data_IF_784058718070
#
_entry.id   IF_784058718070
#
_cell.length_a   1.000
_cell.length_b   1.000
_cell.length_c   1.000
_cell.angle_alpha   90.00
_cell.angle_beta   90.00
_cell.angle_gamma   90.00
#
_symmetry.space_group_name_H-M   'P 1'
#
loop_
_entity.id
_entity.type
_entity.pdbx_description
1 polymer ?
#
# COMPACT_ATOMS: atom_id res chain seq x y z
N UNK A 1 9.69 76.07 13.97
CA UNK A 1 8.34 75.52 14.10
C UNK A 1 8.37 74.54 14.50
N UNK A 2 7.51 73.71 15.77
CA UNK A 2 7.62 72.32 16.39
C UNK A 2 7.95 71.42 15.72
N UNK A 3 9.09 70.54 16.31
CA UNK A 3 9.11 69.06 15.78
C UNK A 3 8.07 68.38 16.39
N UNK A 4 7.51 67.40 15.94
CA UNK A 4 6.18 66.25 16.33
C UNK A 4 6.82 64.82 15.94
N UNK A 5 7.56 64.24 16.85
CA UNK A 5 7.71 62.52 17.07
C UNK A 5 6.56 61.77 17.03
N UNK A 6 6.16 61.27 15.90
CA UNK A 6 5.03 60.36 15.84
C UNK A 6 5.64 58.35 15.95
N UNK A 7 6.07 58.30 17.35
CA UNK A 7 6.28 56.79 17.41
C UNK A 7 5.10 56.25 17.65
N UNK A 8 4.37 55.05 17.09
CA UNK A 8 3.15 54.52 17.76
C UNK A 8 3.41 52.95 16.97
N UNK A 9 4.46 52.41 17.26
CA UNK A 9 4.14 50.55 18.05
C UNK A 9 3.61 49.95 17.04
N UNK A 10 4.67 49.39 16.27
CA UNK A 10 4.56 47.56 15.90
C UNK A 10 4.32 46.56 16.91
N UNK A 11 2.81 46.29 16.78
CA UNK A 11 2.74 45.24 17.43
C UNK A 11 3.33 43.94 16.71
N UNK A 12 4.02 43.02 17.15
CA UNK A 12 4.38 42.23 16.68
C UNK A 12 3.53 40.74 17.56
N UNK A 13 2.78 40.43 16.16
CA UNK A 13 2.13 39.15 16.34
C UNK A 13 2.76 37.96 16.40
N UNK A 14 3.96 37.67 17.31
CA UNK A 14 4.18 36.28 17.56
C UNK A 14 3.14 35.26 17.05
N UNK A 15 2.74 34.50 16.20
CA UNK A 15 2.23 33.35 15.86
C UNK A 15 3.41 32.82 15.80
N UNK A 16 2.68 31.80 17.59
CA UNK A 16 3.35 30.59 18.11
C UNK A 16 2.50 29.21 17.04
N UNK A 17 3.43 29.17 16.21
CA UNK A 17 2.99 28.22 15.18
C UNK A 17 3.38 26.85 16.47
N UNK A 18 2.38 26.39 17.00
CA UNK A 18 2.87 25.09 17.57
C UNK A 18 2.75 24.19 16.12
N UNK A 19 4.08 23.01 16.47
CA UNK A 19 5.05 22.30 15.76
C UNK A 19 4.15 21.11 16.19
N UNK A 20 3.13 20.44 15.04
CA UNK A 20 2.78 18.66 15.53
C UNK A 20 3.74 18.18 15.40
N UNK A 21 4.38 17.98 16.87
CA UNK A 21 5.44 16.77 16.85
C UNK A 21 5.48 16.00 18.36
N UNK A 22 3.69 15.53 17.46
CA UNK A 22 3.46 14.75 18.99
C UNK A 22 2.06 13.70 18.58
N UNK A 23 2.02 12.67 17.51
CA UNK A 23 1.63 11.56 17.44
C UNK A 23 2.05 10.98 16.64
N UNK A 24 2.95 10.22 16.29
CA UNK A 24 3.66 8.74 16.20
C UNK A 24 4.33 8.13 17.47
N UNK A 25 4.51 8.87 18.59
CA UNK A 25 5.30 8.09 19.50
C UNK A 25 4.64 7.15 20.53
N UNK A 26 3.65 7.13 21.10
CA UNK A 26 3.00 6.32 21.52
C UNK A 26 2.35 4.80 21.00
N UNK A 27 2.45 4.61 19.51
CA UNK A 27 2.04 3.55 18.96
C UNK A 27 3.51 2.82 18.17
N UNK A 28 4.39 3.35 18.37
CA UNK A 28 5.62 2.81 17.99
C UNK A 28 6.25 1.70 19.10
N UNK A 29 6.15 2.09 20.31
CA UNK A 29 6.57 1.69 21.57
C UNK A 29 5.79 1.01 21.71
N UNK A 30 4.34 0.72 21.70
CA UNK A 30 3.45 -0.63 21.87
C UNK A 30 3.98 -1.79 20.53
N UNK A 31 3.99 -1.81 19.93
CA UNK A 31 4.51 -2.68 18.94
C UNK A 31 5.63 -3.21 19.19
N UNK A 32 6.91 -2.57 19.80
CA UNK A 32 8.17 -2.80 19.97
C UNK A 32 8.21 -3.86 21.34
N UNK A 33 7.13 -3.07 22.43
CA UNK A 33 7.25 -3.60 23.31
C UNK A 33 6.78 -5.54 23.23
N UNK A 34 5.81 -5.44 22.60
CA UNK A 34 4.70 -6.80 21.71
C UNK A 34 5.74 -7.82 21.21
N UNK A 35 6.50 -7.16 20.67
CA UNK A 35 8.01 -8.38 19.47
C UNK A 35 8.48 -8.97 20.81
N UNK A 36 9.21 -8.04 21.45
CA UNK A 36 10.03 -8.13 22.52
C UNK A 36 9.48 -9.75 23.51
N UNK A 37 7.92 -9.26 23.59
CA UNK A 37 7.13 -10.87 24.50
C UNK A 37 7.27 -11.68 23.32
N UNK A 38 7.08 -11.70 21.85
CA UNK A 38 7.27 -13.11 21.40
C UNK A 38 8.62 -13.80 21.12
N UNK A 39 9.74 -13.63 21.79
CA UNK A 39 10.91 -14.18 22.51
C UNK A 39 10.25 -14.77 23.89
N UNK A 40 9.58 -14.56 24.65
CA UNK A 40 9.45 -14.88 25.90
C UNK A 40 9.57 -16.25 25.93
N UNK A 41 10.12 -16.91 27.35
CA UNK A 41 9.76 -18.06 27.43
C UNK A 41 8.62 -18.71 27.76
N UNK A 42 7.61 -18.18 28.15
CA UNK A 42 6.09 -18.64 28.79
C UNK A 42 5.30 -18.71 27.49
N UNK A 43 4.69 -19.76 26.53
CA UNK A 43 4.00 -19.61 25.62
C UNK A 43 2.78 -18.53 25.34
N UNK A 44 2.29 -19.00 26.69
CA UNK A 44 0.79 -17.63 26.67
C UNK A 44 1.57 -16.40 26.05
N UNK A 45 2.40 -15.93 26.90
CA UNK A 45 3.20 -14.35 26.43
C UNK A 45 3.05 -14.65 25.26
N UNK A 46 3.74 -15.28 24.51
CA UNK A 46 4.25 -15.35 23.19
C UNK A 46 2.81 -14.98 22.41
N UNK A 47 1.82 -16.21 22.71
CA UNK A 47 0.82 -16.49 21.90
C UNK A 47 -0.05 -14.99 22.05
N UNK A 48 -0.40 -14.41 23.21
CA UNK A 48 -1.09 -12.90 23.61
C UNK A 48 -0.34 -11.81 23.26
N UNK A 49 1.14 -11.64 22.90
CA UNK A 49 1.60 -10.69 21.83
C UNK A 49 1.50 -10.77 20.64
N UNK A 50 1.56 -11.64 19.92
CA UNK A 50 1.19 -12.45 18.60
C UNK A 50 -0.45 -12.34 18.15
N UNK A 51 -1.34 -12.02 18.96
CA UNK A 51 -2.70 -11.63 18.94
C UNK A 51 -2.66 -10.01 18.84
N UNK A 52 -2.28 -9.76 19.64
CA UNK A 52 -2.33 -8.17 20.03
C UNK A 52 -1.82 -7.69 19.01
N UNK A 53 -0.77 -8.23 18.44
CA UNK A 53 0.16 -7.64 17.12
C UNK A 53 -0.86 -7.71 16.26
N UNK A 54 -1.17 -8.60 15.65
CA UNK A 54 -2.22 -8.43 15.22
C UNK A 54 -3.94 -7.76 14.93
N UNK A 55 -4.36 -7.51 16.05
CA UNK A 55 -5.49 -6.61 16.30
C UNK A 55 -4.47 -4.99 16.29
N UNK A 56 -3.12 -4.87 16.77
CA UNK A 56 -2.96 -3.70 16.31
C UNK A 56 -3.04 -3.69 14.95
N UNK A 57 -2.31 -4.29 13.90
CA UNK A 57 -2.79 -4.25 12.67
C UNK A 57 -1.90 -3.53 11.83
N UNK A 58 -2.12 -2.34 10.96
CA UNK A 58 -1.08 -1.99 9.93
C UNK A 58 -0.17 -0.64 10.41
N UNK A 59 -0.53 -0.16 11.66
CA UNK A 59 0.48 0.30 12.86
C UNK A 59 1.67 -0.95 13.56
N UNK A 60 1.44 -1.99 13.05
CA UNK A 60 2.67 -3.06 13.45
C UNK A 60 3.26 -3.65 12.62
N UNK A 61 3.10 -3.36 11.26
CA UNK A 61 3.61 -3.72 9.89
C UNK A 61 4.79 -3.55 9.96
N UNK A 62 5.38 -2.30 9.95
CA UNK A 62 7.03 -1.73 9.96
C UNK A 62 7.98 -2.78 11.56
N UNK A 63 7.46 -2.60 12.59
CA UNK A 63 8.17 -2.90 13.85
C UNK A 63 8.36 -4.92 13.27
N UNK A 64 6.89 -5.25 12.86
CA UNK A 64 6.58 -6.86 12.19
C UNK A 64 7.84 -6.79 11.50
N UNK A 65 8.06 -6.39 10.31
CA UNK A 65 8.71 -6.12 8.89
C UNK A 65 10.69 -6.39 9.75
N UNK A 66 11.29 -5.16 10.51
CA UNK A 66 12.36 -5.61 11.19
C UNK A 66 12.19 -7.00 12.32
N UNK A 67 11.13 -6.87 13.00
CA UNK A 67 11.41 -8.33 13.79
C UNK A 67 11.48 -10.03 12.92
N UNK A 68 11.47 -9.50 11.55
CA UNK A 68 11.31 -11.03 10.66
C UNK A 68 12.93 -11.06 10.50
N UNK A 69 13.13 -10.01 10.68
CA UNK A 69 15.06 -10.23 10.38
C UNK A 69 16.00 -10.60 11.88
N UNK A 70 14.77 -10.71 13.15
CA UNK A 70 15.77 -10.82 14.37
C UNK A 70 16.82 -12.15 14.11
N UNK A 71 17.72 -12.27 15.19
CA UNK A 71 18.88 -13.36 15.14
C UNK A 71 17.77 -14.85 15.76
N UNK A 72 16.73 -14.48 16.84
CA UNK A 72 16.24 -14.76 17.81
C UNK A 72 15.00 -15.56 16.76
N UNK A 73 14.92 -17.27 16.53
CA UNK A 73 14.14 -17.61 15.28
C UNK A 73 12.43 -17.54 16.15
N UNK A 74 12.40 -17.79 17.32
CA UNK A 74 10.71 -17.57 17.31
C UNK A 74 10.49 -16.22 17.08
N UNK A 75 11.50 -14.79 17.64
CA UNK A 75 10.69 -13.97 17.05
C UNK A 75 10.63 -13.61 16.08
N UNK A 76 11.47 -14.38 14.49
CA UNK A 76 11.73 -14.09 13.76
C UNK A 76 10.04 -14.77 12.94
N UNK A 77 9.97 -16.45 13.46
CA UNK A 77 8.51 -17.21 12.92
C UNK A 77 7.67 -16.53 13.27
N UNK A 78 7.32 -16.05 14.23
CA UNK A 78 6.19 -15.31 14.90
C UNK A 78 5.61 -13.81 14.47
N UNK A 79 6.52 -12.90 14.27
CA UNK A 79 6.96 -12.01 13.30
C UNK A 79 6.27 -12.22 11.45
N UNK A 80 6.84 -13.04 11.13
CA UNK A 80 6.69 -13.82 9.66
C UNK A 80 4.80 -13.60 9.98
N UNK A 81 4.56 -15.03 10.57
CA UNK A 81 3.26 -15.12 10.70
C UNK A 81 2.25 -14.03 10.88
N UNK A 82 2.11 -13.27 12.06
CA UNK A 82 1.86 -11.92 12.42
C UNK A 82 1.40 -11.20 11.04
N UNK A 83 2.63 -10.94 10.93
CA UNK A 83 2.64 -10.48 9.29
C UNK A 83 1.48 -10.90 7.87
N UNK A 84 1.85 -12.35 7.99
CA UNK A 84 0.68 -12.90 7.04
C UNK A 84 -0.08 -12.33 6.84
N UNK A 85 -0.47 -12.42 8.93
CA UNK A 85 -2.39 -12.41 8.83
C UNK A 85 -2.85 -10.98 8.73
N UNK A 86 -1.75 -10.36 9.13
CA UNK A 86 -2.29 -8.38 8.90
C UNK A 86 -1.94 -8.48 7.07
N UNK A 87 -1.51 -8.73 6.28
CA UNK A 87 -1.12 -8.20 5.29
C UNK A 87 -2.16 -9.18 3.85
N UNK A 88 -2.42 -10.10 4.22
CA UNK A 88 -2.98 -11.26 3.67
C UNK A 88 -3.97 -11.58 3.59
N UNK A 89 -4.95 -11.47 2.77
CA UNK A 89 -6.88 -12.01 2.72
C UNK A 89 -6.77 -13.64 1.81
N UNK A 90 -7.70 -13.76 3.19
CA UNK A 90 -7.88 -15.16 2.61
C UNK A 90 -9.22 -15.22 1.97
N UNK A 91 -8.35 -16.25 0.88
CA UNK A 91 -9.48 -16.42 -0.62
C UNK A 91 -10.71 -15.82 -0.64
N UNK A 92 -11.59 -17.06 0.79
CA UNK A 92 -13.39 -16.50 0.84
C UNK A 92 -13.31 -14.72 0.88
N UNK A 93 -12.13 -13.78 1.60
CA UNK A 93 -12.43 -12.68 1.59
C UNK A 93 -11.81 -12.02 0.35
N UNK A 94 -11.40 -12.19 -0.69
CA UNK A 94 -11.16 -11.87 -1.61
C UNK A 94 -12.08 -11.83 -2.54
N UNK A 95 -12.93 -13.23 -2.78
CA UNK A 95 -13.72 -13.21 -3.07
C UNK A 95 -15.14 -11.85 -3.14
N UNK A 96 -15.43 -11.94 -1.84
CA UNK A 96 -16.11 -11.63 -1.50
C UNK A 96 -15.82 -10.08 -1.72
N UNK A 97 -14.98 -9.38 -1.56
CA UNK A 97 -14.42 -7.90 -1.93
C UNK A 97 -14.40 -8.38 -3.44
N UNK A 98 -14.46 -8.83 -4.04
CA UNK A 98 -14.00 -8.38 -5.93
C UNK A 98 -15.39 -8.64 -6.25
N UNK A 99 -16.32 -9.25 -5.71
CA UNK A 99 -17.51 -9.42 -5.84
C UNK A 99 -18.78 -8.12 -5.83
N UNK A 100 -18.34 -7.52 -3.89
CA UNK A 100 -18.77 -6.33 -3.88
C UNK A 100 -18.24 -5.02 -4.67
N UNK A 101 -17.07 -4.96 -5.18
CA UNK A 101 -16.80 -4.15 -5.83
C UNK A 101 -17.59 -4.41 -7.23
N UNK A 102 -17.36 -5.28 -7.46
CA UNK A 102 -18.17 -5.72 -9.00
C UNK A 102 -19.78 -5.07 -8.76
N UNK A 103 -20.58 -5.50 -7.81
CA UNK A 103 -21.26 -5.25 -7.77
C UNK A 103 -22.05 -3.00 -7.61
N UNK A 104 -20.99 -2.79 -6.95
CA UNK A 104 -20.95 -1.63 -6.96
C UNK A 104 -20.71 -0.70 -8.34
N UNK A 105 -19.81 -1.66 -9.12
CA UNK A 105 -19.82 -1.37 -10.07
C UNK A 105 -20.68 -1.03 -11.30
N UNK A 106 -21.95 -1.83 -11.44
CA UNK A 106 -22.85 -1.93 -11.89
C UNK A 106 -23.97 -1.13 -11.24
N UNK A 107 -24.01 -0.76 -9.82
CA UNK A 107 -24.70 0.54 -9.35
C UNK A 107 -24.34 1.76 -9.32
N UNK A 108 -23.29 2.18 -9.84
CA UNK A 108 -22.87 3.39 -9.94
C UNK A 108 -22.24 3.47 -8.64
N UNK A 109 -21.97 3.22 -7.85
CA UNK A 109 -21.18 3.06 -6.45
C UNK A 109 -20.11 3.23 -6.47
N UNK A 110 -19.23 3.96 -6.93
CA UNK A 110 -17.72 4.07 -7.38
C UNK A 110 -16.73 4.65 -6.20
N UNK A 111 -17.66 4.92 -4.90
CA UNK A 111 -16.67 4.92 -3.67
C UNK A 111 -16.59 3.74 -3.12
N UNK A 112 -17.81 2.65 -3.07
CA UNK A 112 -18.20 1.47 -2.58
C UNK A 112 -16.95 0.58 -3.12
N UNK A 113 -17.10 0.77 -4.73
CA UNK A 113 -15.67 -0.01 -5.96
C UNK A 113 -14.50 0.41 -5.38
N UNK A 114 -14.12 1.46 -5.35
CA UNK A 114 -12.81 1.64 -4.90
C UNK A 114 -12.48 1.63 -3.77
N UNK A 115 -13.40 1.68 -2.30
CA UNK A 115 -13.18 1.03 -1.21
C UNK A 115 -12.49 -0.32 -1.15
N UNK A 116 -13.43 -1.44 -1.70
CA UNK A 116 -13.27 -3.06 -2.43
C UNK A 116 -11.99 -3.49 -2.82
N UNK A 117 -11.36 -2.89 -3.89
CA UNK A 117 -10.50 -2.56 -4.48
C UNK A 117 -9.44 -2.27 -4.13
N UNK A 118 -9.48 -1.00 -2.85
CA UNK A 118 -8.15 -0.62 -2.17
C UNK A 118 -7.83 -1.99 -1.28
N UNK A 119 -8.32 -2.38 -0.62
CA UNK A 119 -8.30 -3.45 0.41
C UNK A 119 -7.77 -4.63 -0.30
N UNK A 120 -8.20 -4.51 -1.35
CA UNK A 120 -7.10 -6.14 -1.94
C UNK A 120 -6.26 -5.57 -2.85
N UNK A 121 -5.85 -4.37 -3.49
CA UNK A 121 -4.42 -4.00 -4.03
C UNK A 121 -3.87 -3.68 -3.35
N UNK A 122 -3.80 -3.48 -1.66
CA UNK A 122 -2.98 -3.22 -0.54
C UNK A 122 -2.53 -4.87 0.17
N UNK A 123 -3.28 -5.57 -0.11
CA UNK A 123 -3.32 -7.00 0.55
C UNK A 123 -1.70 -7.51 -0.26
N UNK A 124 -0.87 -7.78 0.34
CA UNK A 124 0.64 -8.63 -0.04
C UNK A 124 0.31 -9.46 -1.01
N UNK A 125 -0.69 -11.26 -1.32
CA UNK A 125 -1.33 -11.79 -1.70
C UNK A 125 -2.24 -10.96 -3.08
N UNK A 126 -2.66 -9.82 -3.01
CA UNK A 126 -3.72 -8.92 -4.22
C UNK A 126 -2.96 -9.21 -5.66
N UNK A 127 -3.96 -9.03 -5.80
CA UNK A 127 -3.56 -9.07 -7.53
C UNK A 127 -3.38 -7.89 -8.61
N UNK A 128 -2.56 -7.99 -9.63
CA UNK A 128 -2.43 -6.70 -10.71
C UNK A 128 -3.58 -5.99 -11.11
N UNK A 129 -5.02 -6.94 -11.60
CA UNK A 129 -6.24 -6.89 -11.81
C UNK A 129 -6.84 -6.34 -10.71
N UNK A 130 -6.75 -6.32 -9.23
CA UNK A 130 -7.11 -5.58 -8.30
C UNK A 130 -6.84 -3.98 -8.16
N UNK A 131 -5.46 -4.04 -8.73
CA UNK A 131 -5.13 -2.88 -8.48
C UNK A 131 -5.52 -1.83 -9.73
N UNK A 132 -5.84 -2.59 -11.02
CA UNK A 132 -6.24 -1.94 -12.19
C UNK A 132 -7.64 -1.34 -11.67
N UNK A 133 -8.59 -2.19 -11.34
CA UNK A 133 -9.76 -1.77 -10.85
C UNK A 133 -10.02 -0.63 -9.79
N UNK A 134 -9.30 -0.77 -8.75
CA UNK A 134 -9.20 0.38 -7.93
C UNK A 134 -8.70 1.61 -8.76
N UNK A 135 -8.28 1.69 -9.85
CA UNK A 135 -7.13 2.97 -10.50
C UNK A 135 -8.50 3.16 -11.30
N UNK A 136 -9.61 2.35 -11.92
CA UNK A 136 -10.67 2.66 -12.81
C UNK A 136 -11.78 2.72 -11.89
N UNK A 137 -12.02 2.83 -10.73
CA UNK A 137 -12.85 3.25 -9.68
C UNK A 137 -12.72 4.68 -9.58
N UNK A 138 -11.03 4.98 -9.06
CA UNK A 138 -10.92 6.30 -8.90
C UNK A 138 -11.14 7.34 -9.64
N UNK A 139 -11.21 6.53 -11.19
CA UNK A 139 -11.56 7.24 -12.58
C UNK A 139 -12.76 7.85 -12.58
N UNK A 140 -13.72 6.83 -12.18
CA UNK A 140 -15.41 6.83 -12.56
C UNK A 140 -15.40 7.74 -11.42
N UNK A 141 -15.53 7.74 -10.18
CA UNK A 141 -15.47 8.47 -9.02
C UNK A 141 -14.96 9.58 -9.17
N UNK A 142 -13.82 10.55 -10.13
CA UNK A 142 -13.30 11.47 -10.49
C UNK A 142 -12.40 11.80 -9.32
N UNK A 143 -11.97 10.64 -8.84
CA UNK A 143 -10.56 10.87 -7.56
C UNK A 143 -9.47 10.28 -8.65
N UNK A 144 -8.64 11.51 -9.31
CA UNK A 144 -7.89 11.74 -10.75
C UNK A 144 -6.33 11.18 -9.88
N UNK A 145 -6.40 11.92 -8.58
CA UNK A 145 -4.38 11.53 -7.56
C UNK A 145 -4.83 10.24 -6.90
N UNK A 146 -5.89 9.75 -7.08
CA UNK A 146 -5.79 8.38 -6.23
C UNK A 146 -5.98 7.23 -7.36
N UNK A 147 -6.34 7.76 -8.42
CA UNK A 147 -6.60 6.68 -9.56
C UNK A 147 -5.11 7.05 -10.67
N UNK A 148 -4.37 7.49 -10.46
CA UNK A 148 -3.08 8.01 -10.73
C UNK A 148 -2.04 7.29 -10.34
N UNK A 149 -2.10 6.84 -8.76
CA UNK A 149 -1.28 6.54 -8.03
C UNK A 149 -1.57 5.17 -7.65
N UNK A 150 -2.74 4.31 -8.46
CA UNK A 150 -3.23 3.02 -8.18
C UNK A 150 -2.48 2.88 -9.32
N UNK A 151 -2.61 3.30 -10.63
CA UNK A 151 -2.17 2.98 -11.78
C UNK A 151 -0.73 2.87 -11.55
N UNK A 152 0.08 3.63 -11.31
CA UNK A 152 1.33 3.42 -11.08
C UNK A 152 1.94 2.57 -9.86
N UNK A 153 1.33 2.20 -9.04
CA UNK A 153 1.33 0.84 -8.39
C UNK A 153 1.52 -0.36 -8.86
N UNK A 154 0.56 -0.46 -9.91
CA UNK A 154 -0.03 -1.54 -10.44
C UNK A 154 1.52 -1.72 -11.38
N UNK A 155 1.85 -1.00 -12.21
CA UNK A 155 3.14 -0.52 -13.12
C UNK A 155 4.32 -0.62 -12.22
N UNK A 156 4.81 -0.35 -10.85
CA UNK A 156 5.58 -0.92 -10.27
C UNK A 156 5.99 -2.16 -9.77
N UNK A 157 3.91 -3.15 -9.70
CA UNK A 157 4.34 -4.53 -9.40
C UNK A 157 4.25 -5.24 -10.60
N UNK A 158 4.15 -4.87 -11.80
CA UNK A 158 4.62 -5.55 -12.97
C UNK A 158 5.68 -5.52 -13.23
N UNK A 159 6.48 -4.63 -12.86
CA UNK A 159 8.05 -4.27 -13.21
C UNK A 159 8.61 -5.42 -12.32
N UNK A 160 8.39 -5.56 -11.16
CA UNK A 160 8.65 -6.65 -9.96
C UNK A 160 8.31 -8.14 -10.42
N UNK A 161 7.16 -8.09 -11.20
CA UNK A 161 6.59 -9.58 -11.36
C UNK A 161 7.59 -10.08 -12.80
N UNK A 162 7.97 -8.70 -13.75
CA UNK A 162 8.43 -9.10 -14.78
C UNK A 162 9.85 -9.20 -14.30
N UNK A 163 10.50 -8.86 -13.81
CA UNK A 163 11.93 -8.70 -13.22
C UNK A 163 12.59 -10.30 -12.28
N UNK A 164 11.29 -10.80 -12.26
CA UNK A 164 11.60 -11.98 -10.87
C UNK A 164 11.75 -13.47 -11.64
N UNK A 165 13.03 -14.10 -11.15
CA UNK A 165 13.29 -15.51 -11.49
C UNK A 165 12.19 -16.29 -11.62
N UNK A 166 12.25 -17.23 -13.01
CA UNK A 166 10.44 -18.05 -13.76
C UNK A 166 10.66 -19.31 -12.43
N UNK A 167 11.89 -19.64 -11.50
CA UNK A 167 12.00 -20.80 -10.67
C UNK A 167 10.68 -20.53 -9.31
N UNK A 168 10.32 -18.86 -9.28
CA UNK A 168 9.36 -18.47 -8.11
C UNK A 168 8.02 -19.10 -8.67
N UNK A 169 7.93 -19.55 -9.56
CA UNK A 169 5.96 -19.94 -10.54
C UNK A 169 5.90 -21.02 -10.27
N UNK A 170 5.75 -21.16 -8.53
CA UNK A 170 5.08 -22.52 -8.14
C UNK A 170 3.50 -22.69 -8.84
N UNK A 171 3.25 -24.05 -9.42
CA UNK A 171 2.02 -24.15 -9.94
C UNK A 171 1.00 -23.38 -8.76
N UNK A 172 0.04 -22.99 -9.47
CA UNK A 172 -0.96 -22.50 -8.28
C UNK A 172 -0.81 -20.57 -7.87
N UNK A 173 0.36 -19.82 -8.46
CA UNK A 173 0.65 -18.69 -8.85
C UNK A 173 -0.15 -17.73 -8.85
N UNK A 174 -1.21 -17.20 -7.97
CA UNK A 174 -2.50 -16.37 -8.18
C UNK A 174 -2.40 -15.20 -8.66
N UNK A 175 -0.89 -14.84 -8.95
CA UNK A 175 -0.42 -13.58 -9.51
C UNK A 175 -1.06 -13.64 -11.14
N UNK A 176 -1.03 -14.64 -11.80
CA UNK A 176 -1.11 -14.45 -13.45
C UNK A 176 -2.26 -15.21 -13.63
N UNK A 177 -3.67 -15.14 -13.84
CA UNK A 177 -4.65 -15.41 -14.42
C UNK A 177 -4.40 -16.43 -15.20
N UNK A 178 -4.72 -17.93 -15.41
CA UNK A 178 -4.53 -18.99 -16.23
C UNK A 178 -5.45 -18.39 -17.67
N UNK A 179 -4.25 -17.94 -18.42
CA UNK A 179 -4.63 -17.50 -19.96
C UNK A 179 -3.34 -17.34 -20.49
N UNK A 180 -3.38 -17.25 -22.04
CA UNK A 180 -2.24 -17.45 -22.99
C UNK A 180 -1.22 -15.97 -22.71
N UNK A 181 -0.03 -16.60 -22.73
CA UNK A 181 1.17 -15.50 -22.58
C UNK A 181 0.55 -14.29 -23.47
N UNK A 182 0.07 -14.85 -24.86
CA UNK A 182 -0.01 -13.60 -25.97
C UNK A 182 -1.16 -12.47 -25.29
N UNK A 183 -1.73 -13.13 -24.79
CA UNK A 183 -3.31 -11.84 -24.47
C UNK A 183 -2.53 -11.08 -23.42
N UNK A 184 -1.67 -11.50 -22.27
CA UNK A 184 -1.80 -10.92 -21.07
C UNK A 184 -0.19 -10.26 -21.53
N UNK A 185 0.40 -10.30 -22.79
CA UNK A 185 1.16 -9.48 -23.12
C UNK A 185 0.15 -8.24 -23.53
N UNK A 186 -0.66 -8.30 -24.96
CA UNK A 186 -1.43 -7.63 -24.98
C UNK A 186 -2.20 -6.58 -24.13
N UNK A 187 -2.60 -6.85 -22.90
CA UNK A 187 -3.61 -6.63 -21.87
C UNK A 187 -2.49 -5.61 -21.30
N UNK A 188 -1.13 -6.28 -20.57
CA UNK A 188 0.16 -5.33 -20.02
C UNK A 188 0.52 -4.13 -21.45
N UNK A 189 0.77 -4.26 -22.45
CA UNK A 189 0.71 -3.29 -23.47
C UNK A 189 -0.41 -2.57 -23.60
N UNK A 190 -1.87 -2.56 -23.69
CA UNK A 190 -2.70 -1.29 -23.73
C UNK A 190 -2.29 -0.92 -22.29
N UNK A 191 -2.31 -1.21 -21.04
CA UNK A 191 -2.48 -0.62 -19.72
C UNK A 191 -1.34 0.57 -19.61
N UNK A 192 0.49 0.15 -20.24
CA UNK A 192 1.51 0.56 -20.14
C UNK A 192 1.58 1.37 -21.19
N UNK A 193 1.05 0.99 -22.43
CA UNK A 193 0.32 2.24 -23.44
C UNK A 193 -0.51 3.73 -22.84
N UNK A 194 -1.39 3.45 -22.10
CA UNK A 194 -2.16 4.55 -21.47
C UNK A 194 -1.36 5.24 -20.28
N UNK A 195 -0.66 4.83 -19.58
CA UNK A 195 0.17 4.95 -18.35
C UNK A 195 1.83 5.91 -19.55
N UNK A 196 2.29 5.51 -20.36
CA UNK A 196 3.29 6.31 -21.26
C UNK A 196 2.09 7.65 -21.39
N UNK A 197 1.16 7.59 -22.42
CA UNK A 197 0.48 9.00 -22.62
C UNK A 197 0.62 9.81 -21.45
N UNK A 198 -0.28 9.38 -20.07
CA UNK A 198 0.41 10.11 -18.85
C UNK A 198 1.41 10.64 -18.57
N UNK A 199 2.51 9.63 -18.28
CA UNK A 199 3.94 10.01 -18.10
C UNK A 199 4.70 11.07 -19.23
N UNK A 200 4.27 11.21 -20.45
CA UNK A 200 4.55 11.83 -21.47
C UNK A 200 4.31 13.13 -21.01
N UNK A 201 2.91 13.13 -20.90
CA UNK A 201 2.10 14.24 -20.36
C UNK A 201 2.52 15.28 -19.02
N UNK A 202 3.07 14.39 -18.64
CA UNK A 202 3.92 15.07 -16.73
C UNK A 202 5.24 15.13 -17.18
N UNK A 203 6.08 15.13 -18.71
CA UNK A 203 7.54 15.44 -18.89
C UNK A 203 8.71 14.17 -18.26
N UNK A 204 7.74 13.26 -17.29
CA UNK A 204 8.83 12.20 -16.88
C UNK A 204 9.12 11.39 -18.23
N UNK A 205 10.46 11.76 -18.82
CA UNK A 205 10.61 10.86 -19.86
C UNK A 205 11.48 9.83 -19.96
N UNK A 206 12.27 10.07 -19.07
CA UNK A 206 13.05 8.85 -18.50
C UNK A 206 12.08 7.59 -18.02
N UNK A 207 11.49 7.58 -16.98
CA UNK A 207 11.03 6.43 -16.75
C UNK A 207 10.07 5.98 -17.81
N UNK A 208 9.37 7.20 -18.68
CA UNK A 208 8.79 6.42 -19.87
C UNK A 208 9.52 5.42 -20.92
N UNK A 209 10.74 5.95 -20.99
CA UNK A 209 11.84 5.27 -21.99
C UNK A 209 11.81 3.93 -21.34
N UNK A 210 12.45 4.09 -20.14
CA UNK A 210 12.97 2.53 -19.38
C UNK A 210 11.73 1.73 -19.70
N UNK A 211 10.34 2.29 -19.16
CA UNK A 211 9.06 1.33 -19.39
C UNK A 211 8.94 0.74 -20.83
N UNK A 212 8.89 1.34 -22.05
CA UNK A 212 9.78 0.89 -23.06
C UNK A 212 10.53 -0.17 -23.82
N UNK A 213 11.86 -0.53 -23.24
CA UNK A 213 12.73 -1.53 -23.58
C UNK A 213 12.50 -2.64 -23.16
N UNK A 214 11.46 -2.75 -21.85
CA UNK A 214 11.03 -3.76 -21.54
C UNK A 214 9.96 -5.07 -21.80
N UNK A 215 9.33 -4.17 -23.16
CA UNK A 215 8.10 -4.14 -23.72
C UNK A 215 8.95 -4.96 -25.11
#
# INVERSE_FOLDING_TARGET
MKVWICQLSTLVLLVASSASVAQDAPQDDAARMLIEQLGSDEFKKREEAEERLIELGSPAIEALRAATKSADSEISFRAQRALKRITELSPAEQEDLRKAGQDAFYAGDYEKMARSYRRLAQAQNGSVDDGRWLGHACQLGSQWKEGAAAYSAVIDRMDLLLDRAPEMDGPGSTNWPAGNPNALQQRAAIILMTARIQRFLLKDTVAAERTLQRI
#
